data_IF_763022533884
#
_entry.id   IF_763022533884
#
_cell.length_a   1.000
_cell.length_b   1.000
_cell.length_c   1.000
_cell.angle_alpha   90.00
_cell.angle_beta   90.00
_cell.angle_gamma   90.00
#
_symmetry.space_group_name_H-M   'P 1'
#
loop_
_entity.id
_entity.type
_entity.pdbx_description
1 polymer ?
#
# COMPACT_ATOMS: atom_id res chain seq x y z
N UNK A 1 38.61 16.31 -18.25
CA UNK A 1 37.73 15.71 -16.86
C UNK A 1 36.77 14.39 -17.29
N UNK A 2 37.64 13.63 -16.59
CA UNK A 2 37.07 11.92 -16.56
C UNK A 2 35.89 12.12 -15.25
N UNK A 3 34.71 12.06 -15.52
CA UNK A 3 34.17 11.90 -14.07
C UNK A 3 34.09 9.98 -13.87
N UNK A 4 34.47 10.08 -12.88
CA UNK A 4 34.03 8.48 -12.07
C UNK A 4 33.08 8.04 -11.61
N UNK A 5 31.99 7.37 -12.05
CA UNK A 5 31.10 6.65 -11.41
C UNK A 5 31.49 5.82 -9.83
N UNK A 6 31.18 5.74 -8.87
CA UNK A 6 31.56 4.85 -7.92
C UNK A 6 30.28 4.00 -7.80
N UNK A 7 30.66 2.81 -8.38
CA UNK A 7 29.44 1.38 -8.50
C UNK A 7 29.56 1.12 -7.03
N UNK A 8 28.90 0.96 -6.22
CA UNK A 8 28.83 0.06 -4.79
C UNK A 8 28.49 -1.43 -5.16
N UNK A 9 29.73 -2.32 -5.62
CA UNK A 9 29.05 -3.71 -5.39
C UNK A 9 28.83 -3.98 -4.31
N UNK A 10 27.25 -4.25 -3.68
CA UNK A 10 26.63 -5.08 -2.69
C UNK A 10 27.27 -6.69 -3.10
N UNK A 11 28.27 -6.90 -2.59
CA UNK A 11 28.67 -8.41 -2.79
C UNK A 11 28.07 -8.73 -1.59
N UNK A 12 27.04 -10.12 -1.87
CA UNK A 12 26.56 -11.07 -1.08
C UNK A 12 27.11 -12.06 -0.48
N UNK A 13 28.02 -11.93 0.40
CA UNK A 13 28.65 -13.19 0.50
C UNK A 13 27.90 -14.11 1.18
N UNK A 14 27.48 -15.40 0.43
CA UNK A 14 26.96 -16.31 0.96
C UNK A 14 28.51 -17.39 1.14
N UNK A 15 28.43 -17.34 2.38
CA UNK A 15 28.94 -18.29 2.91
C UNK A 15 28.27 -19.52 3.26
N UNK A 16 28.93 -20.76 2.41
CA UNK A 16 28.28 -22.01 2.85
C UNK A 16 28.41 -22.65 3.82
N UNK A 17 27.74 -23.44 4.72
CA UNK A 17 28.14 -25.01 4.82
C UNK A 17 26.48 -25.72 4.54
N UNK A 18 26.98 -27.18 3.81
CA UNK A 18 26.08 -28.11 3.92
C UNK A 18 25.20 -28.53 2.79
N UNK A 19 26.08 -29.65 1.20
CA UNK A 19 25.82 -29.90 0.67
C UNK A 19 24.39 -30.21 0.35
N UNK A 20 23.53 -29.63 -1.02
CA UNK A 20 22.71 -30.56 -1.95
C UNK A 20 22.67 -29.58 -2.73
N UNK A 21 22.18 -30.32 -4.27
CA UNK A 21 22.36 -29.43 -5.68
C UNK A 21 21.03 -29.29 -5.41
N UNK A 22 20.58 -27.91 -5.71
CA UNK A 22 19.50 -27.52 -6.24
C UNK A 22 19.66 -26.49 -7.57
N UNK A 23 19.53 -26.99 -8.71
CA UNK A 23 19.80 -26.32 -9.83
C UNK A 23 18.31 -25.48 -9.91
N UNK A 24 18.35 -24.39 -9.46
CA UNK A 24 16.94 -23.31 -10.05
C UNK A 24 17.09 -22.21 -10.10
N UNK A 25 17.55 -21.84 -11.61
CA UNK A 25 17.51 -20.87 -12.42
C UNK A 25 16.12 -19.85 -12.57
N UNK A 26 15.21 -19.56 -11.39
CA UNK A 26 14.02 -18.46 -11.53
C UNK A 26 14.28 -16.74 -11.97
N UNK A 27 13.74 -16.40 -12.13
CA UNK A 27 14.04 -14.78 -12.65
C UNK A 27 13.36 -13.52 -11.62
N UNK A 28 13.57 -12.74 -10.99
CA UNK A 28 13.09 -11.73 -10.20
C UNK A 28 13.22 -10.37 -11.21
N UNK A 29 12.07 -9.90 -11.16
CA UNK A 29 12.06 -8.17 -12.08
C UNK A 29 11.57 -7.42 -10.85
N UNK A 30 12.22 -6.45 -10.88
CA UNK A 30 12.15 -5.25 -9.93
C UNK A 30 12.05 -4.15 -10.35
N UNK A 31 10.96 -3.31 -10.42
CA UNK A 31 10.48 -1.86 -11.25
C UNK A 31 11.02 -0.81 -9.87
N UNK A 32 12.09 0.03 -10.09
CA UNK A 32 12.36 0.95 -9.04
C UNK A 32 12.86 2.44 -10.20
N UNK A 33 11.96 3.10 -9.83
CA UNK A 33 12.25 4.36 -10.60
C UNK A 33 12.39 4.43 -12.09
N UNK A 34 11.76 3.55 -12.82
CA UNK A 34 12.24 3.31 -14.24
C UNK A 34 13.16 2.51 -14.59
N UNK A 35 13.88 2.17 -14.04
CA UNK A 35 15.17 1.07 -14.72
C UNK A 35 14.88 -0.56 -14.09
N UNK A 36 15.06 -1.48 -15.04
CA UNK A 36 14.80 -2.98 -15.20
C UNK A 36 16.09 -3.87 -14.09
N UNK A 37 15.92 -4.59 -13.64
CA UNK A 37 16.91 -5.09 -12.85
C UNK A 37 16.53 -6.48 -13.02
N UNK A 38 17.11 -7.24 -13.88
CA UNK A 38 16.83 -8.76 -13.48
C UNK A 38 17.56 -9.48 -13.11
N UNK A 39 17.29 -10.56 -12.26
CA UNK A 39 18.54 -11.56 -11.56
C UNK A 39 17.90 -12.39 -11.35
N UNK A 40 18.14 -13.70 -11.15
CA UNK A 40 17.69 -15.07 -10.96
C UNK A 40 17.15 -15.48 -9.55
N UNK A 41 16.02 -16.07 -9.32
CA UNK A 41 15.45 -16.23 -8.03
C UNK A 41 14.57 -17.42 -7.75
N UNK A 42 15.40 -18.33 -7.20
CA UNK A 42 14.89 -20.00 -7.06
C UNK A 42 13.75 -19.90 -6.32
N UNK A 43 12.76 -20.71 -6.63
CA UNK A 43 11.25 -21.13 -5.80
C UNK A 43 11.64 -21.20 -4.28
N UNK A 44 12.37 -21.55 -3.19
CA UNK A 44 12.97 -21.76 -2.34
C UNK A 44 12.89 -20.05 -1.59
N UNK A 45 13.27 -19.24 -2.30
CA UNK A 45 13.03 -17.95 -2.06
C UNK A 45 12.25 -16.66 -2.33
N UNK A 46 11.01 -17.36 -3.29
CA UNK A 46 9.37 -16.62 -3.53
C UNK A 46 8.82 -16.51 -2.24
N UNK A 47 8.43 -17.11 -1.65
CA UNK A 47 7.73 -17.09 -0.53
C UNK A 47 8.25 -15.88 0.34
N UNK A 48 9.68 -15.97 0.84
CA UNK A 48 10.40 -14.66 1.53
C UNK A 48 9.91 -13.16 0.83
N UNK A 49 10.34 -13.40 -0.16
CA UNK A 49 10.18 -12.53 -1.43
C UNK A 49 8.62 -11.78 -1.87
N UNK A 50 7.76 -12.57 -1.91
CA UNK A 50 6.43 -12.64 -1.60
C UNK A 50 6.14 -11.42 -0.25
N UNK A 51 6.36 -12.09 0.67
CA UNK A 51 6.14 -11.55 2.19
C UNK A 51 6.57 -10.20 2.16
N UNK A 52 7.75 -10.02 1.53
CA UNK A 52 8.85 -8.64 1.83
C UNK A 52 7.95 -7.67 0.84
N UNK A 53 7.57 -7.95 -0.43
CA UNK A 53 6.90 -6.85 -1.55
C UNK A 53 5.58 -6.66 -0.96
N UNK A 54 4.47 -7.65 -0.03
CA UNK A 54 3.11 -7.52 0.33
C UNK A 54 3.73 -6.39 1.38
N UNK A 55 4.66 -6.57 2.46
CA UNK A 55 4.66 -5.83 3.47
C UNK A 55 5.29 -3.79 3.02
N UNK A 56 5.76 -4.03 1.62
CA UNK A 56 6.11 -2.85 0.54
C UNK A 56 4.90 -2.52 -0.18
N UNK A 57 3.40 -2.75 0.10
CA UNK A 57 2.41 -2.89 -0.19
C UNK A 57 2.29 -3.18 -1.89
N UNK A 58 3.26 -4.12 -2.13
CA UNK A 58 3.07 -4.53 -3.55
C UNK A 58 2.41 -6.16 -3.39
N UNK A 59 1.97 -6.61 -4.62
CA UNK A 59 1.41 -7.73 -4.88
C UNK A 59 2.03 -8.40 -5.79
N UNK A 60 3.18 -9.96 -5.34
CA UNK A 60 4.00 -10.84 -5.82
C UNK A 60 3.32 -11.87 -6.41
N UNK A 61 3.15 -11.92 -7.26
CA UNK A 61 2.97 -13.66 -7.94
C UNK A 61 4.54 -14.20 -8.61
N UNK A 62 4.57 -15.72 -8.12
CA UNK A 62 5.72 -16.50 -8.75
C UNK A 62 4.84 -17.15 -10.04
N UNK A 63 5.30 -17.67 -10.95
CA UNK A 63 4.87 -18.07 -12.08
C UNK A 63 5.90 -19.41 -12.22
N UNK A 64 5.71 -20.25 -11.83
CA UNK A 64 6.41 -21.38 -11.82
C UNK A 64 6.82 -22.18 -13.04
N UNK A 65 6.18 -21.81 -13.83
CA UNK A 65 6.25 -22.57 -15.12
C UNK A 65 6.96 -21.52 -16.25
N UNK A 66 7.44 -19.96 -15.59
CA UNK A 66 8.25 -19.57 -16.53
C UNK A 66 9.46 -19.49 -15.78
N UNK A 67 9.51 -19.92 -14.29
CA UNK A 67 10.54 -19.30 -13.29
C UNK A 67 10.50 -17.82 -12.64
N UNK A 68 9.67 -17.09 -13.08
CA UNK A 68 9.25 -15.44 -12.99
C UNK A 68 8.72 -15.26 -12.03
N UNK A 69 9.08 -13.78 -11.09
CA UNK A 69 8.23 -13.35 -10.39
C UNK A 69 7.58 -12.15 -10.95
N UNK A 70 6.63 -11.91 -10.98
CA UNK A 70 5.34 -10.50 -11.17
C UNK A 70 5.22 -9.76 -9.98
N UNK A 71 5.44 -8.45 -10.10
CA UNK A 71 5.68 -7.60 -8.82
C UNK A 71 5.29 -6.54 -9.37
N UNK A 72 3.56 -6.47 -8.97
CA UNK A 72 2.33 -4.84 -9.02
C UNK A 72 2.57 -4.60 -7.83
N UNK A 73 2.71 -3.02 -7.65
CA UNK A 73 2.36 -2.17 -6.79
C UNK A 73 1.89 -0.83 -6.98
N UNK A 74 0.51 -0.68 -6.83
CA UNK A 74 -0.38 0.08 -7.27
C UNK A 74 0.65 1.56 -6.56
N UNK A 75 -0.01 3.27 -7.40
CA UNK A 75 0.12 4.24 -6.95
C UNK A 75 -0.98 4.36 -6.05
N UNK A 76 -0.82 4.12 -4.98
CA UNK A 76 -2.20 5.04 -4.00
C UNK A 76 -1.88 6.54 -3.34
N UNK A 77 -3.11 7.39 -3.37
CA UNK A 77 -3.18 9.00 -3.01
C UNK A 77 -4.05 8.89 -2.24
N UNK A 78 -4.34 9.12 -0.74
CA UNK A 78 -4.67 9.56 0.27
C UNK A 78 -4.88 10.96 0.77
N UNK A 79 -6.22 11.21 0.41
CA UNK A 79 -6.86 12.76 1.26
C UNK A 79 -7.26 12.26 2.29
N UNK A 80 -6.87 13.47 3.71
CA UNK A 80 -7.48 13.31 4.45
C UNK A 80 -8.54 14.57 5.04
N UNK A 81 -9.96 14.85 4.94
CA UNK A 81 -10.70 16.04 4.49
C UNK A 81 -11.91 16.29 5.85
N UNK A 82 -11.65 17.09 6.65
CA UNK A 82 -13.08 17.65 7.23
C UNK A 82 -13.66 18.41 6.80
N UNK A 83 -15.62 18.09 6.79
CA UNK A 83 -16.40 18.94 6.26
C UNK A 83 -15.89 19.08 4.85
N UNK A 84 -16.50 18.13 3.90
CA UNK A 84 -17.01 18.97 2.56
C UNK A 84 -18.22 19.21 2.49
N UNK A 85 -18.06 20.89 2.87
CA UNK A 85 -19.85 21.72 2.80
C UNK A 85 -19.72 22.16 1.42
N UNK A 86 -21.35 22.26 1.00
CA UNK A 86 -21.94 23.08 -0.03
C UNK A 86 -22.38 24.13 1.13
N UNK A 87 -21.29 25.39 0.30
CA UNK A 87 -22.24 26.64 0.90
C UNK A 87 -23.65 27.08 0.28
N UNK A 88 -24.55 27.65 0.58
CA UNK A 88 -25.87 27.82 0.48
C UNK A 88 -25.59 28.49 -1.06
N UNK A 89 -24.75 28.61 -1.82
CA UNK A 89 -24.70 29.47 -3.02
C UNK A 89 -23.93 28.19 -3.84
N UNK A 90 -23.98 27.30 -3.53
CA UNK A 90 -23.30 25.74 -4.31
C UNK A 90 -22.41 25.68 -4.66
N UNK A 91 -20.87 26.36 -3.67
CA UNK A 91 -19.87 26.51 -3.71
C UNK A 91 -19.57 25.00 -3.08
N UNK A 92 -18.32 24.38 -2.90
CA UNK A 92 -17.65 23.32 -2.70
C UNK A 92 -16.61 24.31 -1.96
N UNK A 93 -16.94 24.22 -0.58
CA UNK A 93 -15.93 24.29 0.26
C UNK A 93 -14.59 23.22 1.04
N UNK A 94 -13.44 23.07 0.72
CA UNK A 94 -12.89 21.83 1.45
C UNK A 94 -11.99 23.10 2.29
N UNK A 95 -12.69 22.19 3.95
CA UNK A 95 -11.89 22.47 4.99
C UNK A 95 -10.25 21.49 5.16
N UNK A 96 -9.67 22.13 4.39
CA UNK A 96 -8.10 22.05 4.88
C UNK A 96 -7.91 20.47 5.37
N UNK A 97 -6.88 19.69 4.56
CA UNK A 97 -6.33 18.53 4.78
C UNK A 97 -6.05 18.76 6.67
N UNK A 98 -6.51 17.25 7.36
CA UNK A 98 -6.31 17.26 8.53
C UNK A 98 -4.81 16.97 8.84
N UNK A 99 -4.25 17.93 8.92
CA UNK A 99 -3.11 18.01 9.75
C UNK A 99 -2.60 17.33 11.37
N UNK A 100 -4.12 17.24 11.88
CA UNK A 100 -4.25 16.90 13.38
C UNK A 100 -5.73 17.09 14.15
N UNK A 101 -6.04 17.12 15.39
CA UNK A 101 -7.05 17.15 15.86
C UNK A 101 -6.40 17.95 17.92
N UNK A 102 -6.83 18.34 17.97
CA UNK A 102 -6.14 19.36 19.44
C UNK A 102 -6.52 18.31 20.68
N UNK A 103 -8.10 17.54 20.47
CA UNK A 103 -8.32 17.17 21.49
C UNK A 103 -8.66 15.44 21.05
N UNK A 104 -8.40 14.64 22.04
CA UNK A 104 -9.10 13.47 22.19
C UNK A 104 -10.41 13.25 22.77
N UNK A 105 -10.90 12.01 21.97
CA UNK A 105 -11.89 11.53 22.79
C UNK A 105 -13.27 12.76 22.51
N UNK A 106 -13.13 13.46 21.11
CA UNK A 106 -14.37 14.47 20.90
C UNK A 106 -14.70 13.47 19.66
N UNK A 107 -16.03 13.27 19.44
CA UNK A 107 -16.29 12.50 17.89
C UNK A 107 -16.05 13.61 17.17
N UNK A 108 -15.37 12.75 15.86
CA UNK A 108 -15.01 13.93 14.75
C UNK A 108 -15.78 13.11 13.09
N UNK A 109 -15.79 13.86 12.21
CA UNK A 109 -16.54 13.21 11.06
C UNK A 109 -15.27 13.89 10.29
N UNK A 110 -14.99 12.86 9.28
CA UNK A 110 -14.31 13.45 7.92
C UNK A 110 -14.13 12.04 6.95
N UNK A 111 -13.82 12.95 5.75
CA UNK A 111 -13.38 11.98 4.48
C UNK A 111 -12.00 11.99 4.30
N UNK A 112 -11.98 10.31 3.72
CA UNK A 112 -10.93 9.71 3.04
C UNK A 112 -11.09 9.55 1.70
N UNK A 113 -10.42 10.66 1.09
CA UNK A 113 -10.26 10.57 -0.47
C UNK A 113 -8.85 9.35 -0.67
N UNK A 114 -9.65 8.55 -1.48
CA UNK A 114 -8.31 7.77 -2.44
C UNK A 114 -8.52 7.83 -3.47
N UNK A 115 -6.95 7.75 -4.28
CA UNK A 115 -7.21 7.60 -6.01
C UNK A 115 -6.49 6.86 -5.64
N UNK A 116 -6.52 5.42 -6.51
CA UNK A 116 -5.70 4.59 -6.85
C UNK A 116 -5.07 4.54 -8.63
N UNK A 117 -3.80 3.86 -8.96
CA UNK A 117 -3.34 3.92 -10.74
C UNK A 117 -2.50 2.53 -10.23
N UNK A 118 -2.68 1.97 -11.44
CA UNK A 118 -2.03 1.05 -11.75
C UNK A 118 -2.69 -0.07 -10.46
N UNK A 119 -3.68 -0.22 -10.41
CA UNK A 119 -3.94 -1.23 -9.58
C UNK A 119 -3.82 -3.18 -9.78
N UNK A 120 -3.70 -3.95 -9.33
CA UNK A 120 -3.31 -5.02 -10.18
C UNK A 120 -4.67 -5.49 -10.91
N UNK A 121 -4.16 -6.26 -11.77
CA UNK A 121 -5.35 -7.10 -12.57
C UNK A 121 -6.09 -7.76 -11.76
N UNK A 122 -7.15 -7.67 -11.88
CA UNK A 122 -8.31 -8.75 -11.15
C UNK A 122 -9.23 -8.89 -11.33
N UNK A 123 -10.33 -10.12 -11.57
CA UNK A 123 -11.62 -10.28 -11.30
C UNK A 123 -12.35 -9.43 -10.31
N UNK A 124 -11.43 -9.74 -9.17
CA UNK A 124 -12.21 -9.47 -7.72
C UNK A 124 -11.10 -8.74 -6.85
N UNK A 125 -11.42 -7.59 -7.53
CA UNK A 125 -10.18 -6.45 -6.71
C UNK A 125 -11.23 -6.19 -5.31
N UNK A 126 -10.52 -6.83 -3.65
CA UNK A 126 -11.97 -5.61 -3.08
C UNK A 126 -10.50 -4.85 -1.86
N UNK A 127 -11.22 -3.62 -1.61
CA UNK A 127 -10.41 -3.53 -1.10
C UNK A 127 -11.16 -1.94 0.01
N UNK A 128 -10.52 -1.91 1.52
CA UNK A 128 -11.35 -1.02 2.21
C UNK A 128 -10.08 -0.04 2.75
N UNK A 129 -10.79 0.76 3.48
CA UNK A 129 -10.05 1.87 4.20
C UNK A 129 -10.02 1.34 5.76
N UNK A 130 -9.00 1.66 6.52
CA UNK A 130 -8.97 1.30 8.05
C UNK A 130 -8.34 2.61 8.45
N UNK A 131 -9.07 2.72 9.60
CA UNK A 131 -8.27 3.53 10.61
C UNK A 131 -7.52 2.61 12.00
N UNK A 132 -6.11 3.51 11.51
CA UNK A 132 -5.03 2.36 12.70
C UNK A 132 -4.95 3.74 14.02
N UNK A 133 -5.21 2.92 15.20
CA UNK A 133 -4.58 4.17 16.56
C UNK A 133 -3.09 4.52 16.59
N UNK A 134 -2.56 5.18 17.28
CA UNK A 134 -1.01 5.36 17.68
C UNK A 134 -0.66 3.97 18.36
N UNK A 135 -1.33 3.21 19.14
CA UNK A 135 -1.06 1.25 19.50
C UNK A 135 -0.97 0.79 18.69
N UNK A 136 -1.02 1.22 17.74
CA UNK A 136 -1.75 0.06 16.12
C UNK A 136 -2.01 -0.51 16.18
N UNK A 137 -3.51 -0.32 16.76
CA UNK A 137 -4.77 -1.15 16.51
C UNK A 137 -5.76 -0.91 15.87
N UNK A 138 -6.64 -1.29 15.35
CA UNK A 138 -8.05 -0.45 14.69
C UNK A 138 -8.85 -0.40 15.16
N UNK A 139 -9.06 1.23 15.28
CA UNK A 139 -10.53 2.21 15.29
C UNK A 139 -11.68 1.70 14.83
N UNK A 140 -11.16 1.58 13.61
CA UNK A 140 -12.64 1.72 12.48
C UNK A 140 -12.13 1.41 11.30
N UNK A 141 -13.18 0.59 10.68
CA UNK A 141 -12.93 0.08 9.39
C UNK A 141 -14.37 0.20 8.62
N UNK A 142 -13.99 0.90 7.54
CA UNK A 142 -14.83 1.60 6.45
C UNK A 142 -15.10 0.37 5.84
N UNK A 143 -16.29 0.86 4.73
CA UNK A 143 -16.88 0.07 3.83
C UNK A 143 -15.99 -0.58 3.07
N UNK A 144 -15.66 -2.10 2.70
CA UNK A 144 -15.70 -2.82 1.67
C UNK A 144 -16.06 -2.83 0.28
N UNK A 145 -15.13 -2.22 -0.73
CA UNK A 145 -15.26 -2.35 -2.03
C UNK A 145 -15.00 -2.82 -2.75
N UNK A 146 -15.54 -3.24 -4.24
CA UNK A 146 -15.49 -4.32 -4.74
C UNK A 146 -15.06 -3.68 -6.36
N UNK A 147 -13.95 -4.07 -6.70
CA UNK A 147 -13.86 -3.73 -8.22
C UNK A 147 -13.45 -4.61 -9.40
N UNK A 148 -13.91 -5.23 -10.70
CA UNK A 148 -12.80 -5.11 -11.62
C UNK A 148 -11.90 -4.47 -12.09
N UNK A 149 -10.51 -4.65 -12.34
CA UNK A 149 -9.85 -4.11 -13.09
C UNK A 149 -8.85 -4.63 -14.50
N UNK A 150 -9.43 -5.55 -14.62
CA UNK A 150 -9.30 -6.15 -16.73
C UNK A 150 -8.98 -4.83 -17.47
N UNK A 151 -10.24 -4.45 -17.13
CA UNK A 151 -10.87 -2.99 -18.41
C UNK A 151 -9.72 -1.83 -18.04
N UNK A 152 -9.28 -1.64 -16.97
CA UNK A 152 -9.00 -0.29 -16.44
C UNK A 152 -8.64 -0.51 -14.93
N UNK A 153 -7.37 -0.18 -14.49
CA UNK A 153 -6.77 -0.02 -13.05
C UNK A 153 -6.35 1.14 -12.33
N UNK A 154 -7.45 2.17 -12.87
CA UNK A 154 -7.21 3.33 -12.61
C UNK A 154 -8.36 3.67 -11.63
N UNK A 155 -8.89 4.15 -10.64
CA UNK A 155 -10.07 4.34 -9.59
C UNK A 155 -10.12 5.45 -8.85
N UNK A 156 -11.06 6.33 -8.77
CA UNK A 156 -11.14 6.84 -7.32
C UNK A 156 -12.62 6.81 -6.18
N UNK A 157 -12.04 6.71 -5.20
CA UNK A 157 -13.30 6.64 -4.37
C UNK A 157 -13.32 7.16 -2.98
N UNK A 158 -14.26 7.36 -2.34
CA UNK A 158 -14.57 8.61 -0.74
C UNK A 158 -15.38 7.35 0.20
N UNK A 159 -14.43 7.29 1.19
CA UNK A 159 -14.90 6.52 2.71
C UNK A 159 -15.23 7.83 3.75
N UNK A 160 -16.38 8.13 3.96
CA UNK A 160 -16.60 8.81 5.41
C UNK A 160 -16.55 7.97 6.35
N UNK A 161 -15.46 8.55 7.37
CA UNK A 161 -15.78 8.11 8.86
C UNK A 161 -16.70 9.17 9.54
N UNK A 162 -17.90 8.90 10.37
CA UNK A 162 -18.95 9.39 10.59
C UNK A 162 -18.93 9.45 12.30
N UNK A 163 -18.42 10.18 13.13
CA UNK A 163 -18.88 10.37 14.42
C UNK A 163 -17.77 9.39 15.18
N UNK A 164 -16.57 9.40 14.61
CA UNK A 164 -15.61 8.44 15.03
C UNK A 164 -14.81 9.19 16.30
N UNK A 165 -14.44 8.38 16.91
CA UNK A 165 -14.15 8.37 18.54
C UNK A 165 -12.30 8.35 19.07
N UNK A 166 -12.04 9.61 18.76
CA UNK A 166 -10.39 9.48 18.44
C UNK A 166 -9.62 9.19 20.30
N UNK A 167 -9.22 8.27 20.89
CA UNK A 167 -9.21 8.35 22.08
C UNK A 167 -7.99 8.15 22.48
N UNK A 168 -6.67 8.35 21.77
CA UNK A 168 -5.80 8.35 22.17
C UNK A 168 -5.17 9.76 22.00
N UNK A 169 -4.17 10.46 22.24
CA UNK A 169 -2.80 11.14 21.78
C UNK A 169 -2.17 10.32 20.92
N UNK A 170 -1.56 11.19 20.15
CA UNK A 170 -1.09 10.46 18.94
C UNK A 170 -1.39 10.49 17.26
N UNK A 171 -0.19 9.82 16.87
CA UNK A 171 -0.17 9.27 15.57
C UNK A 171 -1.48 8.40 15.04
N UNK A 172 -2.35 9.07 13.96
CA UNK A 172 -3.38 8.04 13.69
C UNK A 172 -3.00 7.77 12.21
N UNK A 173 -3.50 6.64 11.76
CA UNK A 173 -2.92 6.20 10.20
C UNK A 173 -4.10 5.97 9.53
N UNK A 174 -4.52 6.17 8.62
CA UNK A 174 -5.21 5.93 7.42
C UNK A 174 -4.75 5.00 6.15
N UNK A 175 -5.07 3.80 6.20
CA UNK A 175 -4.38 2.53 5.79
C UNK A 175 -5.75 2.02 4.51
N UNK A 176 -5.41 2.28 3.05
CA UNK A 176 -5.92 1.46 1.95
C UNK A 176 -5.04 0.10 2.13
N UNK A 177 -6.57 -0.90 1.89
CA UNK A 177 -6.01 -2.06 1.93
C UNK A 177 -6.48 -2.64 0.70
N UNK A 178 -5.80 -3.62 0.05
CA UNK A 178 -6.18 -4.58 -0.79
C UNK A 178 -5.96 -5.96 -0.73
N UNK A 179 -7.16 -7.09 -1.73
CA UNK A 179 -6.90 -8.20 -1.43
C UNK A 179 -7.57 -8.41 -3.05
N UNK A 180 -7.05 -9.09 -3.52
CA UNK A 180 -7.75 -10.38 -5.20
C UNK A 180 -7.90 -11.11 -4.39
N UNK A 181 -8.15 -12.24 -5.74
CA UNK A 181 -8.69 -13.58 -5.67
C UNK A 181 -7.27 -14.28 -5.41
N UNK A 182 -6.24 -14.13 -6.09
CA UNK A 182 -5.10 -14.51 -5.77
C UNK A 182 -4.36 -14.56 -4.73
N UNK A 183 -5.05 -13.12 -3.98
CA UNK A 183 -4.33 -13.22 -2.62
C UNK A 183 -5.28 -12.69 -1.78
N UNK A 184 -5.72 -13.34 -0.88
CA UNK A 184 -6.44 -13.67 -0.10
C UNK A 184 -6.62 -12.57 1.00
N UNK A 185 -5.25 -12.61 1.49
CA UNK A 185 -4.77 -11.48 2.55
C UNK A 185 -4.96 -10.20 2.00
N UNK A 186 -5.25 -9.38 2.59
CA UNK A 186 -5.56 -7.51 2.70
C UNK A 186 -3.67 -7.34 2.82
N UNK A 187 -3.05 -6.37 1.93
CA UNK A 187 -1.91 -5.84 1.89
C UNK A 187 -2.34 -4.25 1.98
N UNK A 188 -2.00 -3.87 2.91
CA UNK A 188 -1.88 -2.30 2.95
C UNK A 188 -0.78 -1.53 1.82
N UNK A 189 -1.51 -1.19 0.59
CA UNK A 189 -0.95 -0.23 -0.37
C UNK A 189 -0.88 1.30 -0.53
N UNK A 190 -1.35 1.51 0.72
CA UNK A 190 -1.42 2.95 0.23
C UNK A 190 -1.38 3.37 2.34
N UNK A 191 -1.10 4.47 2.50
CA UNK A 191 -0.88 5.18 4.32
C UNK A 191 -0.91 6.99 3.78
N UNK A 192 -1.95 7.23 4.98
CA UNK A 192 -1.00 8.97 4.92
C UNK A 192 -1.85 8.92 6.78
N UNK A 193 -1.45 9.85 7.47
CA UNK A 193 -1.89 10.03 9.01
C UNK A 193 -2.15 11.60 8.91
N UNK A 194 -2.58 11.53 10.64
CA UNK A 194 -2.93 12.48 11.19
C UNK A 194 -2.86 12.39 12.69
N UNK A 195 -2.23 13.65 13.49
CA UNK A 195 -2.13 13.40 14.48
C UNK A 195 -3.07 14.29 15.62
N UNK A 196 -3.69 13.28 16.76
CA UNK A 196 -4.60 14.35 17.85
C UNK A 196 -3.34 14.07 19.31
N UNK A 197 -3.51 15.86 19.50
CA UNK A 197 -2.58 16.59 20.42
C UNK A 197 -1.63 17.38 20.10
N UNK A 198 -0.92 17.84 20.91
CA UNK A 198 0.47 18.68 20.37
C UNK A 198 1.43 18.21 19.28
#
# INVERSE_FOLDING_TARGET
>A
MKKTWLSALLVLTVAGVGSSTALGEGALRIFLGGERIVSELPESTSASMEELVNRMGGFAQYDKRSGKMDIVKPNVNVLILEGIQQSRNKNVVFSNPIKGYSDKDVPRTFNVFVEVDEAPSAKDLRMRVVLIGPDGKEVEQGKSWKFSTQNGNSFYFSEPFVSTKLEQYGTYKVQVQMKTEHFPQYVTVGENSFTVGR
#
